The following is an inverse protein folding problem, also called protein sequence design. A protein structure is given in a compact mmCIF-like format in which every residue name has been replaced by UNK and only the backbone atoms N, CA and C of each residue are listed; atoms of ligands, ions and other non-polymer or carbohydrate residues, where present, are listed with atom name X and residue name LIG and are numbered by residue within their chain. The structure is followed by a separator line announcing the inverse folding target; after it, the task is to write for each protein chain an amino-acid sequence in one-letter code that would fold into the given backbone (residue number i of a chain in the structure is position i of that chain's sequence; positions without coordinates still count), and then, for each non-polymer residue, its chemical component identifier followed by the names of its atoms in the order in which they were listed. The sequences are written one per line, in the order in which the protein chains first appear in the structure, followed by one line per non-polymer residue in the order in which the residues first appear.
data_IF_534683579471
#
_entry.id   IF_534683579471
#
_cell.length_a   1.000
_cell.length_b   1.000
_cell.length_c   1.000
_cell.angle_alpha   90.00
_cell.angle_beta   90.00
_cell.angle_gamma   90.00
#
_symmetry.space_group_name_H-M   'P 1'
#
loop_
_entity.id
_entity.type
_entity.pdbx_description
1 polymer ?
#
# COMPACT_ATOMS: atom_id res chain seq x y z
N UNK A 1 -22.22 14.64 -3.65
CA UNK A 1 -22.29 13.33 -2.40
C UNK A 1 -21.54 12.31 -3.27
N UNK A 2 -20.40 12.04 -2.36
CA UNK A 2 -19.38 10.89 -2.83
C UNK A 2 -20.61 9.50 -2.89
N UNK A 3 -20.09 8.60 -3.96
CA UNK A 3 -21.05 7.63 -3.90
C UNK A 3 -19.72 6.35 -4.56
N UNK A 4 -20.02 5.01 -4.16
CA UNK A 4 -19.09 4.23 -4.90
C UNK A 4 -20.08 3.36 -6.35
N UNK A 5 -19.32 3.04 -7.16
CA UNK A 5 -19.79 2.62 -8.95
C UNK A 5 -19.60 1.25 -8.58
N UNK A 6 -20.75 0.50 -8.31
CA UNK A 6 -20.34 -0.95 -8.42
C UNK A 6 -20.08 -1.59 -10.15
N UNK A 7 -20.59 -0.99 -11.49
CA UNK A 7 -20.39 -1.65 -12.04
C UNK A 7 -18.47 -0.74 -12.56
N UNK A 8 -18.71 0.07 -12.28
CA UNK A 8 -16.93 0.17 -12.40
C UNK A 8 -16.14 -0.85 -11.41
N UNK A 9 -16.89 -1.10 -10.32
CA UNK A 9 -15.70 -2.63 -9.62
C UNK A 9 -15.81 -3.22 -10.57
N UNK A 10 -16.83 -3.83 -11.68
CA UNK A 10 -17.05 -4.99 -12.01
C UNK A 10 -16.11 -4.72 -13.16
N UNK A 11 -16.03 -3.67 -13.85
CA UNK A 11 -15.31 -3.08 -15.40
C UNK A 11 -13.96 -3.56 -14.82
N UNK A 12 -13.51 -2.96 -13.80
CA UNK A 12 -12.28 -3.01 -13.28
C UNK A 12 -11.51 -4.38 -12.95
N UNK A 13 -12.39 -5.08 -12.13
CA UNK A 13 -12.29 -6.82 -11.15
C UNK A 13 -11.56 -7.56 -13.03
N UNK A 14 -12.46 -7.34 -14.15
CA UNK A 14 -12.85 -8.16 -15.73
C UNK A 14 -11.10 -7.90 -16.19
N UNK A 15 -10.64 -6.69 -16.04
CA UNK A 15 -9.67 -6.19 -16.81
C UNK A 15 -8.21 -6.75 -16.04
N UNK A 16 -8.20 -6.34 -14.74
CA UNK A 16 -7.35 -6.91 -14.01
C UNK A 16 -6.97 -8.51 -13.81
N UNK A 17 -8.22 -9.12 -14.12
CA UNK A 17 -8.34 -10.71 -14.00
C UNK A 17 -7.09 -11.15 -15.37
N UNK A 18 -7.49 -10.49 -16.54
CA UNK A 18 -6.90 -10.46 -17.74
C UNK A 18 -5.20 -10.48 -17.70
N UNK A 19 -4.57 -9.64 -16.46
CA UNK A 19 -3.63 -9.67 -16.53
C UNK A 19 -2.62 -10.68 -16.31
N UNK A 20 -2.74 -11.80 -15.63
CA UNK A 20 -2.08 -13.10 -15.58
C UNK A 20 -2.11 -13.59 -14.01
N UNK A 21 -1.76 -14.61 -14.05
CA UNK A 21 -1.82 -15.00 -12.22
C UNK A 21 0.07 -14.56 -11.61
N UNK A 22 0.74 -13.71 -12.70
CA UNK A 22 2.04 -13.20 -12.07
C UNK A 22 2.10 -11.66 -11.95
N UNK A 23 0.78 -11.04 -12.08
CA UNK A 23 0.46 -9.32 -11.49
C UNK A 23 1.08 -8.91 -10.80
N UNK A 24 0.89 -9.43 -10.22
CA UNK A 24 1.26 -8.77 -8.29
C UNK A 24 2.45 -8.78 -8.20
N UNK A 25 3.48 -10.33 -8.27
CA UNK A 25 4.45 -10.35 -8.51
C UNK A 25 5.69 -9.33 -9.17
N UNK A 26 4.74 -8.76 -10.32
CA UNK A 26 5.24 -7.79 -10.80
C UNK A 26 5.96 -6.44 -10.20
N UNK A 27 4.83 -5.94 -9.17
CA UNK A 27 4.72 -5.13 -8.99
C UNK A 27 5.11 -4.68 -7.45
N UNK A 28 5.41 -5.90 -7.07
CA UNK A 28 6.01 -6.57 -5.68
C UNK A 28 7.62 -6.47 -5.92
N UNK A 29 8.26 -6.80 -6.84
CA UNK A 29 9.69 -7.08 -7.45
C UNK A 29 10.08 -5.67 -8.12
N UNK A 30 8.99 -4.56 -7.96
CA UNK A 30 9.13 -3.21 -8.53
C UNK A 30 8.88 -2.32 -7.44
N UNK A 31 8.83 -2.13 -6.44
CA UNK A 31 8.14 -1.83 -5.08
C UNK A 31 9.38 -1.33 -4.24
N UNK A 32 9.87 -0.39 -4.17
CA UNK A 32 11.52 0.20 -3.85
C UNK A 32 11.16 -0.43 -1.78
N UNK A 33 9.90 -0.38 -1.54
CA UNK A 33 9.89 -0.93 0.09
C UNK A 33 10.00 -2.25 0.23
N UNK A 34 9.55 -3.36 -0.95
CA UNK A 34 10.58 -4.62 -1.22
C UNK A 34 11.97 -4.62 -1.31
N UNK A 35 12.67 -3.83 -1.79
CA UNK A 35 13.87 -3.70 -2.20
C UNK A 35 14.47 -3.37 -0.47
N UNK A 36 14.17 -2.37 0.60
CA UNK A 36 14.53 -2.38 1.56
C UNK A 36 14.17 -3.55 2.66
N UNK A 37 12.96 -3.91 2.21
CA UNK A 37 12.58 -5.39 3.01
C UNK A 37 14.24 -6.63 2.74
N UNK A 38 14.79 -6.58 1.64
CA UNK A 38 15.61 -7.74 0.69
C UNK A 38 16.77 -7.24 1.51
N UNK A 39 17.35 -6.02 1.92
CA UNK A 39 18.40 -5.45 2.01
C UNK A 39 18.13 -5.40 3.84
N UNK A 40 16.91 -5.02 4.25
CA UNK A 40 17.16 -5.88 5.66
C UNK A 40 17.00 -7.06 6.01
N UNK A 41 16.96 -7.61 5.26
CA UNK A 41 17.11 -9.77 5.62
C UNK A 41 18.02 -10.15 5.36
N UNK A 42 18.94 -9.11 4.59
CA UNK A 42 20.26 -9.34 4.20
C UNK A 42 21.26 -9.04 5.33
N UNK A 43 20.68 -8.39 6.28
CA UNK A 43 21.71 -7.92 7.71
C UNK A 43 21.38 -8.77 8.64
N UNK A 44 20.20 -9.06 9.22
CA UNK A 44 19.38 -9.71 10.01
C UNK A 44 19.30 -11.32 10.26
N UNK A 45 18.70 -11.40 8.80
CA UNK A 45 18.20 -12.80 8.75
C UNK A 45 16.88 -12.98 8.65
N UNK A 46 16.02 -13.97 8.49
CA UNK A 46 14.77 -13.81 8.60
C UNK A 46 13.87 -13.55 9.94
N UNK A 47 14.22 -14.43 11.37
CA UNK A 47 13.08 -14.11 12.12
C UNK A 47 13.22 -13.09 12.47
N UNK A 48 14.82 -11.97 12.84
CA UNK A 48 15.13 -10.91 13.77
C UNK A 48 14.82 -9.61 12.59
N UNK A 49 14.84 -9.86 11.28
CA UNK A 49 14.35 -8.87 9.92
C UNK A 49 13.00 -8.75 9.80
N UNK A 50 12.08 -9.77 9.96
CA UNK A 50 10.70 -9.93 10.02
C UNK A 50 10.16 -9.26 11.01
N UNK A 51 10.62 -9.32 12.54
CA UNK A 51 10.38 -8.58 13.36
C UNK A 51 10.81 -7.00 13.33
N UNK A 52 11.93 -6.82 12.82
CA UNK A 52 12.56 -5.30 12.95
C UNK A 52 11.60 -4.72 11.69
N UNK A 53 11.25 -5.09 10.46
CA UNK A 53 10.60 -4.62 9.37
C UNK A 53 8.73 -4.47 9.51
N UNK A 54 8.24 -5.78 10.34
CA UNK A 54 6.83 -5.65 11.25
C UNK A 54 6.73 -4.17 12.04
N UNK A 55 7.64 -3.90 12.79
CA UNK A 55 7.79 -2.57 13.76
C UNK A 55 8.62 -1.54 12.94
N UNK A 56 8.79 -1.48 12.04
CA UNK A 56 8.82 -0.05 11.06
C UNK A 56 7.09 -0.41 10.43
N UNK A 57 6.92 -1.03 9.51
CA UNK A 57 5.39 -0.67 9.22
C UNK A 57 4.59 -0.72 10.26
N UNK A 58 4.39 -0.41 11.47
CA UNK A 58 3.32 -0.74 12.14
C UNK A 58 3.48 0.60 12.88
N UNK A 59 4.68 1.46 12.62
CA UNK A 59 5.18 3.04 12.50
C UNK A 59 4.99 3.73 11.85
N UNK A 60 4.74 3.60 10.49
CA UNK A 60 4.68 3.70 9.20
C UNK A 60 3.16 4.38 8.90
N UNK A 61 3.05 5.61 9.30
CA UNK A 61 1.82 6.39 9.57
C UNK A 61 2.31 7.99 9.72
N UNK A 62 1.58 8.86 8.48
CA UNK A 62 1.80 10.36 8.98
C UNK A 62 3.28 10.94 8.57
N UNK A 63 3.76 10.39 7.76
CA UNK A 63 5.75 10.55 7.94
C UNK A 63 5.74 11.75 7.10
N UNK A 64 6.87 12.19 7.68
CA UNK A 64 7.71 13.78 6.80
C UNK A 64 8.27 13.40 5.77
N UNK A 65 8.37 12.22 5.68
CA UNK A 65 8.98 12.22 3.55
C UNK A 65 8.02 11.11 3.37
N UNK A 66 8.78 10.82 2.08
CA UNK A 66 8.04 9.88 1.06
C UNK A 66 7.98 8.17 2.12
N UNK A 67 7.22 7.69 1.36
CA UNK A 67 7.26 6.53 2.35
C UNK A 67 8.40 5.71 1.68
N UNK A 68 8.92 5.99 0.37
CA UNK A 68 10.25 4.71 -0.23
C UNK A 68 11.21 5.01 0.40
N UNK A 69 11.46 6.86 0.42
CA UNK A 69 12.69 7.23 1.26
C UNK A 69 12.74 6.70 2.61
N UNK A 70 11.42 6.53 3.23
CA UNK A 70 11.19 6.41 4.81
C UNK A 70 12.10 4.70 5.23
N UNK A 71 11.59 3.57 4.08
CA UNK A 71 11.71 2.62 4.21
C UNK A 71 13.40 2.04 3.72
N UNK A 72 14.05 3.09 2.78
CA UNK A 72 15.65 3.27 2.63
C UNK A 72 16.19 3.46 3.58
N UNK A 73 15.70 4.31 4.24
CA UNK A 73 16.23 4.95 6.04
C UNK A 73 15.99 3.88 7.06
N UNK A 74 15.14 3.14 6.81
CA UNK A 74 14.70 2.27 7.85
C UNK A 74 15.98 0.90 7.50
N UNK A 75 16.25 0.59 6.39
CA UNK A 75 17.44 -0.58 6.07
C UNK A 75 18.72 0.04 6.54
N UNK A 76 19.06 1.41 6.28
CA UNK A 76 19.96 1.71 7.02
C UNK A 76 20.62 1.26 8.38
N UNK A 77 19.43 1.47 8.93
CA UNK A 77 19.60 1.43 10.62
C UNK A 77 19.14 -0.25 11.06
N UNK A 78 18.67 -1.11 10.53
CA UNK A 78 19.35 -2.45 10.73
C UNK A 78 20.45 -2.96 11.04
N UNK A 79 20.47 -3.51 12.10
CA UNK A 79 21.66 -3.69 12.35
C UNK A 79 21.41 -5.24 13.48
N UNK A 80 22.65 -5.77 13.57
CA UNK A 80 22.40 -7.31 14.47
C UNK A 80 21.58 -7.30 15.69
N UNK A 81 20.73 -6.19 16.62
CA UNK A 81 20.00 -6.23 17.90
C UNK A 81 18.83 -5.40 17.27
N UNK A 82 17.60 -6.14 16.17
CA UNK A 82 16.52 -5.66 15.86
C UNK A 82 16.11 -4.41 16.86
N UNK A 83 15.75 -4.79 18.47
CA UNK A 83 15.38 -3.78 19.88
C UNK A 83 15.82 -2.57 19.47
N UNK A 84 17.13 -2.74 19.62
CA UNK A 84 17.97 -1.68 19.71
C UNK A 84 17.94 -0.78 18.28
N UNK A 85 17.74 -1.51 17.17
CA UNK A 85 18.10 -1.10 16.01
C UNK A 85 16.09 -0.03 15.84
N UNK A 86 15.40 -0.89 15.83
CA UNK A 86 14.09 -0.35 15.86
C UNK A 86 13.78 0.92 16.53
N UNK A 87 14.16 1.00 17.94
CA UNK A 87 14.02 1.86 19.08
C UNK A 87 15.12 3.29 18.47
N UNK A 88 15.97 2.82 18.06
CA UNK A 88 17.41 4.04 17.30
C UNK A 88 16.38 4.66 16.41
N UNK A 89 16.06 3.95 15.39
CA UNK A 89 15.12 4.15 13.99
C UNK A 89 13.68 5.42 14.62
N UNK A 90 13.30 4.93 15.50
CA UNK A 90 11.76 5.74 15.71
C UNK A 90 12.36 7.13 16.27
N UNK A 91 13.20 7.04 17.49
CA UNK A 91 14.44 8.00 18.36
C UNK A 91 14.74 8.95 17.05
N UNK A 92 15.73 8.60 16.20
CA UNK A 92 16.34 9.70 15.19
C UNK A 92 15.69 9.79 14.00
N UNK A 93 14.91 9.07 13.41
CA UNK A 93 14.82 8.99 12.17
C UNK A 93 13.92 10.44 11.55
N UNK A 94 14.19 11.37 11.13
CA UNK A 94 13.51 12.73 10.60
C UNK A 94 12.18 12.13 9.78
N UNK A 95 11.80 11.20 8.77
CA UNK A 95 10.46 10.54 8.68
C UNK A 95 9.89 10.60 9.62
N UNK A 96 10.23 9.88 11.22
CA UNK A 96 9.25 9.61 12.20
C UNK A 96 8.70 11.11 12.96
N UNK A 97 9.67 11.62 12.76
CA UNK A 97 9.58 13.16 13.41
C UNK A 97 8.15 13.66 14.23
N UNK A 98 7.15 13.24 13.23
CA UNK A 98 5.67 13.70 13.95
C UNK A 98 5.63 12.51 14.69
N UNK A 99 4.50 12.87 15.82
CA UNK A 99 4.39 11.85 16.59
C UNK A 99 5.32 10.87 17.25
N UNK A 100 6.33 11.38 17.39
CA UNK A 100 7.16 10.65 17.65
C UNK A 100 7.07 9.65 18.91
N UNK A 101 6.58 10.70 20.20
CA UNK A 101 6.41 9.53 21.29
C UNK A 101 5.59 8.45 21.63
N UNK A 102 4.43 9.18 20.20
CA UNK A 102 3.24 8.09 20.64
C UNK A 102 3.61 6.77 20.07
N UNK A 103 4.51 7.03 18.54
CA UNK A 103 5.51 5.65 18.29
C UNK A 103 6.07 4.96 19.24
N UNK A 104 7.19 5.79 19.58
CA UNK A 104 7.89 4.97 21.28
C UNK A 104 7.10 4.25 21.80
N UNK A 105 6.38 4.64 22.48
CA UNK A 105 4.92 3.88 22.74
C UNK A 105 4.58 2.75 22.71
N UNK A 106 4.27 2.69 21.05
CA UNK A 106 3.68 1.42 20.18
C UNK A 106 4.85 0.55 19.97
N UNK A 107 6.14 1.01 19.60
CA UNK A 107 7.23 0.00 19.45
C UNK A 107 7.70 -0.59 20.71
N UNK A 108 7.96 0.30 21.37
CA UNK A 108 7.66 -0.17 23.27
C UNK A 108 6.40 -1.23 23.61
N UNK A 109 5.59 -0.95 23.22
CA UNK A 109 4.40 -2.25 23.61
C UNK A 109 4.56 -3.54 22.24
N UNK A 110 5.19 -3.05 21.31
CA UNK A 110 5.87 -4.04 20.09
C UNK A 110 6.88 -5.25 20.71
N UNK A 111 8.19 -4.25 21.20
CA UNK A 111 8.91 -5.16 21.92
C UNK A 111 9.00 -6.14 22.75
N UNK A 112 8.03 -5.49 23.82
CA UNK A 112 7.97 -6.03 24.83
C UNK A 112 6.67 -7.21 25.32
N UNK A 113 6.24 -7.34 23.47
CA UNK A 113 5.50 -8.92 23.11
C UNK A 113 6.37 -9.35 21.81
N UNK A 114 7.68 -9.38 21.88
CA UNK A 114 8.93 -9.98 21.11
C UNK A 114 8.86 -11.60 20.67
N UNK A 115 8.80 -12.29 22.20
CA UNK A 115 8.47 -13.51 21.71
C UNK A 115 6.88 -13.90 20.99
N UNK A 116 5.79 -13.80 21.32
CA UNK A 116 4.64 -13.41 20.73
C UNK A 116 4.71 -13.43 19.46
N UNK A 117 5.42 -12.37 18.84
CA UNK A 117 5.90 -11.95 17.94
C UNK A 117 6.14 -13.13 16.61
N UNK A 118 7.87 -12.94 17.26
CA UNK A 118 8.53 -14.22 16.55
C UNK A 118 7.75 -15.71 16.70
N UNK A 119 7.48 -15.64 17.82
CA UNK A 119 6.85 -17.13 17.49
C UNK A 119 5.68 -17.70 16.04
N UNK A 120 4.63 -16.39 15.69
CA UNK A 120 4.29 -15.99 14.98
C UNK A 120 4.93 -16.46 13.77
N UNK A 121 6.31 -15.89 13.27
CA UNK A 121 7.32 -16.63 12.56
C UNK A 121 7.72 -17.86 12.60
N UNK A 122 7.27 -18.39 12.86
CA UNK A 122 7.99 -19.98 13.35
C UNK A 122 7.03 -20.51 12.07
N UNK A 123 7.86 -21.76 11.68
CA UNK A 123 7.69 -22.71 10.40
C UNK A 123 7.71 -22.49 9.36
N UNK A 124 7.53 -23.61 7.99
CA UNK A 124 7.93 -22.98 6.63
C UNK A 124 6.89 -22.14 6.10
N UNK A 125 5.56 -22.20 6.54
CA UNK A 125 4.99 -21.53 5.89
C UNK A 125 4.27 -20.81 7.39
N UNK A 126 4.04 -19.40 6.64
CA UNK A 126 3.27 -18.40 8.34
C UNK A 126 1.87 -17.79 7.82
N UNK A 127 1.43 -17.74 8.91
CA UNK A 127 -0.33 -17.33 8.66
C UNK A 127 -0.45 -15.94 9.09
N UNK A 128 -0.56 -15.27 7.76
CA UNK A 128 -0.98 -13.45 7.67
C UNK A 128 -2.24 -13.59 8.00
N UNK A 129 -3.19 -14.18 8.34
CA UNK A 129 -3.96 -13.76 8.89
C UNK A 129 -4.37 -13.80 10.34
N UNK A 130 -4.03 -15.46 10.84
CA UNK A 130 -3.37 -15.39 12.81
C UNK A 130 -2.42 -14.06 13.19
N UNK A 131 -1.30 -13.88 12.30
CA UNK A 131 -0.50 -13.08 12.25
C UNK A 131 -1.41 -11.43 12.58
N UNK A 132 -2.15 -11.08 11.77
CA UNK A 132 -2.75 -10.31 11.59
C UNK A 132 -3.72 -9.80 12.77
N UNK A 133 -4.23 -10.45 13.53
CA UNK A 133 -5.52 -10.35 14.77
C UNK A 133 -4.25 -10.33 15.96
N UNK A 134 -3.43 -11.55 15.98
CA UNK A 134 -2.24 -11.00 17.25
C UNK A 134 -1.71 -9.88 17.42
N UNK A 135 -1.30 -9.48 15.97
CA UNK A 135 -1.00 -8.07 16.05
C UNK A 135 -1.41 -6.96 16.56
N UNK A 136 -3.01 -7.22 16.02
CA UNK A 136 -4.12 -6.13 16.74
C UNK A 136 -4.52 -6.27 17.82
N UNK A 137 -4.39 -7.53 18.77
CA UNK A 137 -4.62 -7.57 19.86
C UNK A 137 -3.34 -7.52 20.76
N UNK A 138 -2.10 -7.13 20.33
CA UNK A 138 -0.93 -7.00 21.10
C UNK A 138 -0.57 -5.31 21.00
N UNK A 139 -1.31 -4.99 19.80
CA UNK A 139 -1.46 -3.47 19.73
C UNK A 139 -2.62 -2.18 20.15
N UNK A 140 -3.71 -3.10 20.66
CA UNK A 140 -4.89 -2.65 20.58
C UNK A 140 -5.45 -1.70 19.88
N UNK A 141 -5.53 -2.59 18.58
CA UNK A 141 -5.86 -1.56 17.51
C UNK A 141 -7.26 -2.82 16.82
N UNK A 142 -7.89 -1.97 15.73
CA UNK A 142 -8.02 -3.10 14.62
C UNK A 142 -8.00 -3.75 13.75
N UNK A 143 -8.07 -4.90 13.60
CA UNK A 143 -7.36 -6.13 12.63
C UNK A 143 -7.58 -5.37 11.18
N UNK A 144 -8.45 -4.27 10.62
CA UNK A 144 -8.87 -3.52 9.26
C UNK A 144 -7.93 -2.50 9.59
N UNK A 145 -7.16 -2.22 10.85
CA UNK A 145 -6.66 -0.49 10.56
C UNK A 145 -5.35 -0.85 9.35
N UNK A 146 -5.32 0.64 9.14
CA UNK A 146 -4.19 0.36 7.92
C UNK A 146 -2.63 0.17 8.48
N UNK A 147 -2.33 0.39 9.38
CA UNK A 147 -0.88 -0.50 9.72
C UNK A 147 -1.30 -1.46 10.32
N UNK A 148 -2.17 -2.16 10.64
CA UNK A 148 -1.95 -3.69 10.65
C UNK A 148 -2.26 -4.32 9.86
N UNK A 149 -2.79 -4.19 8.12
CA UNK A 149 -3.03 -4.81 7.35
C UNK A 149 -1.79 -4.15 6.30
N UNK A 150 -0.78 -3.31 6.28
CA UNK A 150 0.14 -2.82 6.03
C UNK A 150 1.06 -3.56 6.54
N UNK A 151 1.36 -3.57 8.44
CA UNK A 151 2.46 -4.81 8.51
C UNK A 151 2.05 -5.95 8.38
N UNK A 152 0.91 -6.69 8.21
CA UNK A 152 0.63 -7.91 7.23
C UNK A 152 1.09 -7.71 5.82
N UNK A 153 0.91 -6.88 4.96
CA UNK A 153 1.66 -6.63 3.69
C UNK A 153 3.56 -6.67 3.79
N UNK A 154 3.92 -5.93 4.39
CA UNK A 154 5.31 -6.24 4.50
C UNK A 154 5.58 -7.56 5.51
N UNK A 155 5.27 -7.67 6.19
CA UNK A 155 5.55 -9.54 6.50
C UNK A 155 5.25 -10.66 5.01
N UNK A 156 4.10 -10.45 4.10
CA UNK A 156 4.55 -11.17 2.68
C UNK A 156 5.22 -10.76 2.32
N UNK A 157 6.08 -9.70 1.75
CA UNK A 157 7.01 -9.10 1.42
C UNK A 157 8.22 -10.01 1.69
N UNK A 158 8.50 -10.03 3.12
CA UNK A 158 9.23 -10.66 3.69
C UNK A 158 9.77 -12.11 3.67
N UNK A 159 8.20 -12.94 3.74
CA UNK A 159 7.77 -14.24 3.63
C UNK A 159 8.60 -14.33 1.62
N UNK A 160 7.76 -13.60 0.96
CA UNK A 160 8.56 -13.90 -0.34
C UNK A 160 10.09 -13.54 -0.24
N UNK A 161 10.72 -12.65 0.09
CA UNK A 161 11.84 -11.97 0.02
C UNK A 161 12.95 -13.56 0.47
N UNK A 162 12.16 -14.08 1.65
CA UNK A 162 12.80 -15.14 2.25
C UNK A 162 12.73 -17.03 1.61
N UNK A 163 11.97 -16.59 0.80
CA UNK A 163 11.40 -17.80 -0.20
C UNK A 163 10.51 -19.17 1.07
N UNK A 164 10.02 -18.30 1.68
CA UNK A 164 9.22 -18.41 2.86
C UNK A 164 7.57 -18.64 2.47
N UNK A 165 6.91 -19.85 2.66
CA UNK A 165 5.34 -20.23 2.61
C UNK A 165 4.52 -18.67 3.10
N UNK A 166 3.31 -18.72 2.69
CA UNK A 166 2.54 -17.77 3.86
C UNK A 166 0.77 -18.48 3.03
N UNK A 167 0.18 -17.84 4.14
CA UNK A 167 -1.16 -18.93 4.14
C UNK A 167 -1.77 -17.78 4.52
N UNK A 168 -3.45 -17.88 4.37
CA UNK A 168 -4.86 -16.89 4.71
C UNK A 168 -4.69 -15.42 4.86
N UNK A 169 -4.10 -15.35 3.47
CA UNK A 169 -3.68 -13.66 3.02
C UNK A 169 -5.15 -13.11 2.24
N UNK A 170 -5.84 -14.00 1.59
CA UNK A 170 -6.93 -13.79 0.85
C UNK A 170 -7.95 -12.85 1.69
N UNK A 171 -8.31 -13.07 2.70
CA UNK A 171 -9.24 -11.95 2.80
C UNK A 171 -8.55 -11.13 3.78
N UNK A 172 -7.52 -10.72 3.76
CA UNK A 172 -7.06 -9.34 4.46
C UNK A 172 -7.28 -8.51 3.25
N UNK A 173 -7.81 -7.25 3.78
CA UNK A 173 -8.06 -6.06 3.18
C UNK A 173 -6.84 -5.08 2.75
N UNK A 174 -7.52 -4.20 2.02
CA UNK A 174 -6.50 -3.36 1.39
C UNK A 174 -5.91 -2.01 2.63
N UNK A 175 -4.60 -1.73 2.96
CA UNK A 175 -4.16 -0.77 3.62
C UNK A 175 -4.66 0.76 3.05
N UNK A 176 -6.26 0.93 3.58
CA UNK A 176 -6.33 2.56 2.95
C UNK A 176 -5.60 3.64 3.01
N UNK A 177 -4.73 4.33 2.46
CA UNK A 177 -4.40 5.37 2.86
C UNK A 177 -4.44 6.43 1.87
N UNK A 178 -3.92 7.13 1.75
CA UNK A 178 -3.72 8.40 0.86
C UNK A 178 -3.62 8.03 -1.06
N UNK A 179 -2.49 7.15 -1.20
CA UNK A 179 -2.60 6.91 -2.58
C UNK A 179 -3.48 5.78 -3.08
N UNK A 180 -4.20 4.96 -2.16
CA UNK A 180 -5.35 3.91 -2.34
C UNK A 180 -6.64 4.79 -2.53
N UNK A 181 -6.94 6.20 -1.51
CA UNK A 181 -7.52 7.30 -1.75
C UNK A 181 -7.74 7.68 -3.11
N UNK A 182 -6.49 8.15 -3.51
CA UNK A 182 -6.09 8.89 -4.82
C UNK A 182 -7.15 7.77 -5.62
N UNK A 183 -6.48 6.34 -6.38
CA UNK A 183 -6.48 5.91 -7.23
C UNK A 183 -8.00 5.13 -7.06
N UNK A 184 -8.67 4.90 -5.89
CA UNK A 184 -10.19 4.93 -5.79
C UNK A 184 -11.14 5.98 -6.58
N UNK A 185 -10.63 7.57 -6.18
CA UNK A 185 -11.07 8.43 -6.98
C UNK A 185 -10.88 8.53 -8.67
N UNK A 186 -9.66 8.48 -8.86
CA UNK A 186 -9.09 8.96 -10.12
C UNK A 186 -9.44 7.43 -11.28
N UNK A 187 -9.65 6.29 -10.52
CA UNK A 187 -10.26 4.97 -11.38
C UNK A 187 -11.85 5.20 -11.50
N UNK A 188 -12.46 6.07 -11.00
CA UNK A 188 -13.95 6.11 -11.29
C UNK A 188 -14.68 5.20 -10.00
N UNK A 189 -13.82 4.32 -9.22
CA UNK A 189 -14.70 3.27 -8.32
C UNK A 189 -15.82 4.33 -6.98
N UNK A 190 -14.88 5.99 -6.88
CA UNK A 190 -15.36 6.63 -5.93
C UNK A 190 -15.91 7.87 -6.98
N UNK A 191 -17.43 8.07 -7.07
CA UNK A 191 -17.74 9.28 -8.10
C UNK A 191 -18.51 10.26 -7.24
N UNK A 192 -18.77 11.07 -7.33
CA UNK A 192 -19.69 12.37 -7.13
C UNK A 192 -18.64 13.28 -6.60
N UNK A 193 -17.27 13.69 -7.62
CA UNK A 193 -16.18 14.87 -7.58
C UNK A 193 -16.44 15.51 -8.90
N UNK A 194 -15.97 16.40 -9.22
CA UNK A 194 -16.00 17.44 -10.51
C UNK A 194 -14.70 17.89 -10.52
N UNK A 195 -14.22 17.38 -11.98
CA UNK A 195 -12.88 17.68 -12.52
C UNK A 195 -12.06 19.19 -12.13
N UNK A 196 -12.23 19.81 -11.64
CA UNK A 196 -11.81 21.21 -10.96
C UNK A 196 -11.89 21.15 -9.12
N UNK A 197 -12.10 19.60 -8.40
CA UNK A 197 -12.11 20.06 -7.31
C UNK A 197 -10.78 19.55 -6.64
N UNK A 198 -10.41 19.53 -5.90
CA UNK A 198 -9.26 19.52 -5.49
C UNK A 198 -8.85 17.91 -5.09
N UNK A 199 -8.22 17.07 -5.61
CA UNK A 199 -8.39 15.54 -5.27
C UNK A 199 -7.89 15.31 -4.28
N UNK A 200 -6.56 16.71 -3.82
CA UNK A 200 -5.92 15.61 -2.70
C UNK A 200 -6.45 15.83 -1.47
N UNK A 201 -7.15 16.94 -0.99
CA UNK A 201 -8.60 17.09 -0.28
C UNK A 201 -9.84 16.02 -0.04
N UNK A 202 -10.32 15.73 -1.02
CA UNK A 202 -10.88 14.47 -1.22
C UNK A 202 -10.64 13.50 -1.38
N UNK A 203 -9.51 12.65 -1.36
CA UNK A 203 -8.30 11.88 -0.77
C UNK A 203 -8.34 11.85 0.64
N UNK A 204 -7.83 12.87 1.21
CA UNK A 204 -8.03 12.91 2.80
C UNK A 204 -9.42 12.48 3.42
N UNK A 205 -10.41 12.85 2.92
CA UNK A 205 -11.32 12.95 2.86
C UNK A 205 -12.04 11.87 3.09
N UNK A 206 -11.79 10.63 1.43
CA UNK A 206 -11.91 9.19 1.76
C UNK A 206 -11.14 8.28 2.99
N UNK A 207 -9.96 9.01 2.96
CA UNK A 207 -9.15 8.32 3.70
C UNK A 207 -10.03 8.06 5.43
N UNK A 208 -10.20 9.48 5.70
CA UNK A 208 -10.94 9.67 7.22
C UNK A 208 -12.49 9.22 7.44
N UNK A 209 -13.29 9.44 6.23
CA UNK A 209 -14.14 9.10 6.45
C UNK A 209 -15.49 7.89 5.62
N UNK A 210 -14.69 7.54 4.91
CA UNK A 210 -15.08 6.35 3.94
C UNK A 210 -14.20 4.88 4.16
N UNK A 211 -13.17 4.70 4.91
CA UNK A 211 -12.08 3.91 4.66
C UNK A 211 -12.94 1.93 4.63
N UNK A 212 -13.98 2.56 5.25
CA UNK A 212 -14.53 0.59 5.19
C UNK A 212 -15.46 0.97 3.51
N UNK A 213 -15.85 1.68 3.36
CA UNK A 213 -16.67 1.46 1.72
C UNK A 213 -15.40 1.80 0.83
N UNK A 214 -14.12 1.83 1.31
CA UNK A 214 -13.33 2.25 0.50
C UNK A 214 -12.19 0.58 0.48
N UNK A 215 -12.22 -0.15 1.54
CA UNK A 215 -11.72 -1.48 1.72
C UNK A 215 -12.84 -2.40 1.26
N UNK A 216 -14.62 -2.63 1.44
CA UNK A 216 -15.31 -2.99 0.52
C UNK A 216 -15.10 -2.81 -1.00
N UNK A 217 -15.09 -1.66 -1.63
CA UNK A 217 -14.57 -1.74 -3.26
C UNK A 217 -13.94 -2.12 -3.99
N UNK A 218 -12.12 -2.52 -2.94
CA UNK A 218 -11.66 -3.28 -3.48
C UNK A 218 -11.50 -4.37 -3.11
N UNK A 219 -12.43 -4.97 -2.08
CA UNK A 219 -12.51 -6.39 -1.76
C UNK A 219 -13.47 -6.88 -2.64
N UNK A 220 -14.27 -6.22 -3.05
CA UNK A 220 -14.92 -7.07 -4.14
C UNK A 220 -14.34 -6.60 -5.88
N UNK A 221 -13.30 -5.74 -6.10
CA UNK A 221 -12.57 -6.11 -7.18
C UNK A 221 -11.62 -7.02 -7.32
N UNK A 222 -10.87 -7.21 -6.08
CA UNK A 222 -9.92 -8.51 -5.82
C UNK A 222 -11.02 -10.39 -5.74
N UNK A 223 -12.23 -9.89 -5.01
CA UNK A 223 -12.68 -10.98 -5.26
C UNK A 223 -13.43 -11.37 -6.90
N UNK A 224 -13.77 -10.50 -7.65
CA UNK A 224 -14.17 -10.89 -8.65
C UNK A 224 -13.22 -10.86 -9.93
N UNK A 225 -11.64 -9.98 -9.16
CA UNK A 225 -10.47 -10.09 -10.38
C UNK A 225 -9.53 -11.51 -9.89
N UNK A 226 -9.80 -12.32 -8.77
CA UNK A 226 -9.21 -13.18 -8.18
C UNK A 226 -8.17 -13.17 -7.72
N UNK A 227 -8.00 -11.53 -7.41
CA UNK A 227 -6.62 -11.16 -6.78
C UNK A 227 -7.10 -10.78 -5.37
N UNK A 228 -5.94 -11.21 -4.37
CA UNK A 228 -6.33 -10.72 -2.93
C UNK A 228 -6.16 -9.70 -2.79
N UNK A 229 -7.22 -8.60 -2.00
CA UNK A 229 -6.89 -6.76 -1.71
C UNK A 229 -6.08 -6.21 -1.26
N UNK A 230 -5.03 -7.13 -0.29
CA UNK A 230 -3.52 -7.13 0.18
C UNK A 230 -2.68 -7.09 -0.90
N UNK A 231 -2.83 -7.86 -1.94
CA UNK A 231 -2.25 -8.04 -2.92
C UNK A 231 -2.48 -6.51 -4.08
N UNK A 232 -3.64 -6.05 -4.20
CA UNK A 232 -4.09 -5.38 -4.63
C UNK A 232 -3.18 -3.70 -4.63
N UNK A 233 -2.83 -3.86 -3.18
CA UNK A 233 -1.95 -2.62 -2.81
C UNK A 233 -0.98 -2.37 -3.49
N UNK A 234 -0.02 -3.38 -3.96
CA UNK A 234 1.39 -2.90 -4.52
C UNK A 234 0.70 -1.93 -6.15
N UNK A 235 0.28 -2.51 -6.94
CA UNK A 235 -0.02 -1.76 -8.26
C UNK A 235 -0.37 -0.29 -7.97
N UNK A 236 -1.45 -0.59 -6.92
CA UNK A 236 -1.92 1.07 -6.76
C UNK A 236 -1.54 1.43 -6.22
N UNK A 237 -0.64 1.48 -5.23
CA UNK A 237 0.43 2.17 -4.30
C UNK A 237 1.57 3.00 -4.83
N UNK A 238 1.55 2.05 -6.54
CA UNK A 238 2.89 2.17 -7.36
C UNK A 238 2.06 3.37 -8.29
N UNK A 239 1.45 3.18 -9.10
CA UNK A 239 0.64 3.82 -9.84
C UNK A 239 -0.28 5.68 -9.10
N UNK A 240 -0.63 5.23 -7.96
CA UNK A 240 -0.95 6.70 -6.95
C UNK A 240 -0.12 7.58 -6.77
N UNK A 241 1.58 6.92 -6.76
CA UNK A 241 2.57 7.26 -6.33
C UNK A 241 2.85 8.17 -7.77
N UNK A 242 2.70 7.47 -8.92
CA UNK A 242 2.57 8.34 -10.23
C UNK A 242 1.58 9.78 -10.65
N UNK A 243 0.73 8.98 -9.99
CA UNK A 243 -0.45 9.83 -10.22
C UNK A 243 -0.38 11.32 -8.91
N UNK A 244 0.25 11.30 -8.15
CA UNK A 244 0.67 12.35 -6.98
C UNK A 244 1.69 13.29 -7.40
N UNK A 245 3.11 12.38 -8.27
CA UNK A 245 4.51 13.01 -9.05
C UNK A 245 3.85 13.71 -10.00
N UNK A 246 2.70 13.34 -10.57
CA UNK A 246 2.53 13.91 -12.46
C UNK A 246 1.19 14.98 -12.01
N UNK A 247 1.21 15.55 -10.63
CA UNK A 247 0.46 16.58 -10.55
C UNK A 247 -1.02 16.50 -11.39
N UNK A 248 -1.40 15.01 -11.37
CA UNK A 248 -3.08 14.82 -11.70
C UNK A 248 -2.84 14.57 -13.85
N UNK A 249 -2.03 15.09 -13.86
CA UNK A 249 -1.77 15.04 -15.38
C UNK A 249 -1.44 14.16 -16.09
N UNK A 250 -2.92 12.85 -17.22
CA UNK A 250 -2.41 11.65 -17.84
C UNK A 250 -1.21 11.46 -18.25
N UNK A 251 -0.59 12.45 -18.88
CA UNK A 251 0.18 12.32 -19.65
C UNK A 251 1.80 11.78 -19.22
N UNK A 252 1.72 12.79 -18.11
CA UNK A 252 2.70 12.67 -17.22
C UNK A 252 3.13 11.25 -16.02
N UNK A 253 1.75 10.88 -15.85
CA UNK A 253 1.31 9.78 -15.55
C UNK A 253 1.57 8.72 -16.09
N UNK A 254 1.41 8.57 -17.54
CA UNK A 254 1.73 7.75 -18.63
C UNK A 254 3.36 7.64 -18.67
N UNK A 255 3.27 8.62 -18.57
CA UNK A 255 5.20 8.38 -18.69
C UNK A 255 5.80 8.34 -17.42
N UNK A 256 5.66 8.49 -16.27
CA UNK A 256 6.10 8.03 -14.39
C UNK A 256 5.89 6.51 -14.95
N UNK A 257 4.12 6.02 -15.43
CA UNK A 257 4.26 4.73 -15.07
C UNK A 257 4.84 3.71 -16.03
N UNK A 258 4.95 4.18 -17.43
CA UNK A 258 6.59 3.44 -18.13
C UNK A 258 8.34 3.71 -17.74
N UNK A 259 8.33 4.29 -17.88
CA UNK A 259 9.66 4.88 -16.87
C UNK A 259 9.96 4.24 -15.38
N UNK A 260 9.47 4.07 -14.69
CA UNK A 260 9.47 3.41 -13.53
C UNK A 260 9.11 2.08 -13.15
N UNK A 261 8.18 1.50 -14.04
CA UNK A 261 7.37 0.29 -13.76
C UNK A 261 7.54 -0.64 -15.02
N UNK A 262 8.40 0.18 -16.17
CA UNK A 262 7.77 -0.20 -17.47
C UNK A 262 7.18 -2.21 -17.52
N UNK A 263 5.63 -1.71 -17.68
CA UNK A 263 4.71 -2.84 -18.00
C UNK A 263 4.64 -3.05 -19.28
N UNK A 264 4.21 -4.58 -19.75
CA UNK A 264 3.67 -4.74 -20.90
C UNK A 264 2.87 -4.09 -21.70
N UNK A 265 2.34 -4.32 -22.73
CA UNK A 265 1.42 -3.56 -23.01
C UNK A 265 -0.42 -3.77 -22.50
N UNK A 266 -0.19 -4.96 -22.38
CA UNK A 266 -1.54 -5.68 -21.66
C UNK A 266 -1.73 -5.02 -20.29
N UNK A 267 -0.40 -5.34 -19.46
CA UNK A 267 -0.47 -4.33 -18.01
C UNK A 267 -1.07 -2.80 -18.24
N UNK A 268 -0.35 -2.50 -19.26
CA UNK A 268 -0.21 -0.87 -19.11
C UNK A 268 -1.81 -0.82 -19.43
N UNK A 269 -2.67 -1.06 -20.61
CA UNK A 269 -3.97 -1.01 -20.51
C UNK A 269 -4.85 -1.13 -18.80
N UNK A 270 -4.28 -2.38 -18.69
CA UNK A 270 -5.04 -2.67 -17.45
C UNK A 270 -4.72 -0.99 -16.25
N UNK A 271 -3.71 -0.88 -16.29
CA UNK A 271 -3.27 0.15 -15.26
C UNK A 271 -3.78 1.86 -16.02
N UNK A 272 -3.96 2.31 -17.28
CA UNK A 272 -4.46 3.03 -17.30
C UNK A 272 -5.77 3.10 -16.79
N UNK A 273 -6.60 2.43 -16.56
CA UNK A 273 -8.04 2.16 -15.47
C UNK A 273 -7.58 3.04 -14.42
N UNK A 274 -7.11 3.25 -13.49
CA UNK A 274 -6.36 3.58 -12.27
C UNK A 274 -6.60 5.16 -12.56
N UNK A 275 -6.65 5.50 -13.38
CA UNK A 275 -5.99 7.49 -13.70
C UNK A 275 -7.43 7.21 -14.74
N UNK A 276 -8.39 6.39 -15.69
CA UNK A 276 -8.97 7.03 -16.29
C UNK A 276 -10.54 8.08 -16.27
N UNK A 277 -10.55 8.69 -14.80
CA UNK A 277 -11.62 10.02 -14.99
C UNK A 277 -10.42 11.53 -14.90
N UNK A 278 -9.43 10.90 -14.85
CA UNK A 278 -8.32 12.32 -15.63
C UNK A 278 -8.39 12.08 -16.76
N UNK A 279 -8.51 11.16 -17.45
CA UNK A 279 -8.47 11.49 -19.15
C UNK A 279 -9.59 11.94 -19.15
N UNK A 280 -11.18 11.37 -18.99
CA UNK A 280 -12.29 12.21 -19.08
C UNK A 280 -12.08 13.50 -18.90
N UNK A 281 -11.83 13.78 -17.73
CA UNK A 281 -11.75 15.31 -17.28
C UNK A 281 -11.08 16.01 -18.46
N UNK A 282 -9.70 16.06 -19.02
CA UNK A 282 -8.96 16.15 -20.02
C UNK A 282 -9.88 16.23 -21.25
N UNK A 283 -10.63 15.39 -21.50
CA UNK A 283 -11.13 15.07 -22.83
C UNK A 283 -12.06 16.11 -22.66
N UNK A 284 -12.81 16.06 -22.12
CA UNK A 284 -14.32 17.51 -21.36
C UNK A 284 -13.59 18.65 -21.64
N UNK A 285 -12.49 19.27 -21.22
CA UNK A 285 -11.93 20.64 -21.43
C UNK A 285 -11.60 20.94 -22.98
N UNK A 286 -10.98 19.93 -23.08
CA UNK A 286 -10.90 20.33 -24.70
C UNK A 286 -11.79 20.53 -25.48
N UNK A 287 -12.93 19.60 -25.35
CA UNK A 287 -14.48 19.75 -26.07
C UNK A 287 -14.97 20.80 -25.81
N UNK A 288 -15.15 21.50 -24.45
CA UNK A 288 -15.18 22.70 -24.23
C UNK A 288 -14.59 24.10 -24.71
N UNK A 289 -12.98 23.93 -24.86
CA UNK A 289 -12.58 24.92 -25.88
C UNK A 289 -12.78 25.14 -27.50
N UNK A 290 -13.15 23.94 -27.95
CA UNK A 290 -13.85 23.90 -29.51
C UNK A 290 -14.82 24.55 -29.48
N UNK A 291 -15.85 24.95 -28.81
CA UNK A 291 -16.62 25.39 -28.97
C UNK A 291 -17.50 27.06 -28.18
N UNK A 292 -15.98 27.73 -28.42
CA UNK A 292 -15.86 28.77 -28.30
C UNK A 292 -14.82 29.79 -29.28
N UNK A 293 -14.41 28.71 -30.19
CA UNK A 293 -14.15 28.89 -31.88
C UNK A 293 -15.17 28.95 -32.92
#
# INVERSE_FOLDING_TARGET
MIFFDSKRVEELARLLSQSGNDFYEFFIERDPQYTAVREILSKMGFSEGAFYIVGVAIVSYMLATRGEEHWMTAASYASGDPDQSLLSFVESSASLRKFRTARIKRIQKYIQNKEKIIEAFKGEEIDLGEFSYKLAEILDANVNDKTILFASKMLLYTCRAANKGFKNFEKLLIPVDYRVSLVTFTSGIAKGWRCNENLRSLAGDLRSRYKKEVQEAWRRVGEASGIPPILLDAPIWLVGGCIDKAEFNPQEILRCVRENLAPSPSVLEALKEFWRELDNCRNNTRQSLLFFE
#
